data_IF_227573248606
#
_entry.id   IF_227573248606
#
_cell.length_a   1.000
_cell.length_b   1.000
_cell.length_c   1.000
_cell.angle_alpha   90.00
_cell.angle_beta   90.00
_cell.angle_gamma   90.00
#
_symmetry.space_group_name_H-M   'P 1'
#
loop_
_entity.id
_entity.type
_entity.pdbx_description
1 polymer ?
#
# COMPACT_ATOMS: atom_id res chain seq x y z
N UNK A 1 -53.99 32.82 -31.26
CA UNK A 1 -53.11 31.49 -31.14
C UNK A 1 -51.89 31.53 -30.45
N UNK A 2 -51.94 31.32 -29.21
CA UNK A 2 -50.73 31.42 -28.30
C UNK A 2 -49.81 30.09 -28.47
N UNK A 3 -48.68 30.52 -28.49
CA UNK A 3 -47.79 29.13 -28.68
C UNK A 3 -46.94 29.57 -27.41
N UNK A 4 -46.90 28.45 -26.86
CA UNK A 4 -46.36 28.11 -25.77
C UNK A 4 -44.90 27.17 -25.77
N UNK A 5 -43.47 28.10 -25.81
CA UNK A 5 -42.65 27.32 -25.41
C UNK A 5 -42.47 26.57 -23.73
N UNK A 6 -42.44 25.14 -24.49
CA UNK A 6 -41.74 24.44 -23.34
C UNK A 6 -39.98 23.87 -23.71
N UNK A 7 -39.36 25.01 -22.90
CA UNK A 7 -38.30 24.23 -22.43
C UNK A 7 -37.87 23.29 -21.67
N UNK A 8 -37.78 22.24 -22.02
CA UNK A 8 -37.54 21.18 -20.64
C UNK A 8 -35.59 21.13 -20.89
N UNK A 9 -35.51 21.99 -19.41
CA UNK A 9 -33.95 21.99 -19.24
C UNK A 9 -33.43 20.20 -18.42
N UNK A 10 -32.46 19.72 -19.33
CA UNK A 10 -32.27 18.80 -19.44
C UNK A 10 -31.21 19.27 -17.86
N UNK A 11 -31.45 18.33 -16.54
CA UNK A 11 -30.30 18.50 -15.47
C UNK A 11 -29.85 17.69 -15.49
N UNK A 12 -28.78 17.48 -16.85
CA UNK A 12 -27.28 16.51 -16.40
C UNK A 12 -26.91 16.11 -15.32
N UNK A 13 -27.53 15.50 -14.13
CA UNK A 13 -26.30 15.00 -12.81
C UNK A 13 -25.70 14.17 -13.60
N UNK A 14 -24.55 15.41 -13.55
CA UNK A 14 -23.28 14.32 -13.40
C UNK A 14 -23.20 13.26 -12.31
N UNK A 15 -23.64 12.34 -12.31
CA UNK A 15 -23.19 11.40 -11.45
C UNK A 15 -22.05 10.97 -11.17
N UNK A 16 -20.81 11.61 -10.75
CA UNK A 16 -19.18 11.12 -11.06
C UNK A 16 -19.32 9.50 -10.40
N UNK A 17 -19.28 8.78 -11.48
CA UNK A 17 -19.68 6.99 -11.52
C UNK A 17 -17.97 7.00 -10.88
N UNK A 18 -18.42 6.39 -9.60
CA UNK A 18 -17.48 5.93 -8.92
C UNK A 18 -16.95 4.65 -8.94
N UNK A 19 -15.71 4.92 -9.57
CA UNK A 19 -14.56 3.91 -10.36
C UNK A 19 -14.81 2.28 -9.58
N UNK A 20 -15.02 1.30 -10.36
CA UNK A 20 -15.08 0.39 -9.58
C UNK A 20 -14.37 -0.45 -9.41
N UNK A 21 -13.59 -1.31 -8.35
CA UNK A 21 -12.31 -2.08 -7.85
C UNK A 21 -12.57 -3.21 -9.04
N UNK A 22 -11.44 -3.23 -9.67
CA UNK A 22 -10.22 -4.25 -11.17
C UNK A 22 -8.98 -4.52 -10.79
N UNK A 23 -8.79 -5.06 -11.70
CA UNK A 23 -7.53 -5.34 -11.41
C UNK A 23 -6.71 -3.96 -12.72
N UNK A 24 -7.76 -3.65 -13.52
CA UNK A 24 -7.44 -2.95 -14.19
C UNK A 24 -7.37 -1.18 -13.62
N UNK A 25 -8.12 -1.22 -12.69
CA UNK A 25 -8.59 0.36 -11.87
C UNK A 25 -7.21 -0.11 -10.87
N UNK A 26 -6.23 -0.91 -10.15
CA UNK A 26 -5.36 -0.94 -9.50
C UNK A 26 -4.02 -0.60 -10.12
N UNK A 27 -4.09 -0.65 -11.45
CA UNK A 27 -2.71 -0.72 -12.13
C UNK A 27 -2.11 0.83 -11.95
N UNK A 28 -0.81 1.00 -11.85
CA UNK A 28 -0.10 2.22 -11.17
C UNK A 28 0.53 2.49 -10.79
N UNK A 29 0.91 3.39 -10.17
CA UNK A 29 1.59 3.63 -8.71
C UNK A 29 0.83 4.56 -7.75
N UNK A 30 0.81 3.96 -6.86
CA UNK A 30 0.33 4.21 -4.95
C UNK A 30 1.15 4.73 -4.04
N UNK A 31 0.89 5.43 -3.86
CA UNK A 31 1.56 6.08 -1.87
C UNK A 31 0.44 5.54 -0.99
N UNK A 32 0.85 4.84 0.14
CA UNK A 32 0.28 4.47 1.19
C UNK A 32 1.40 4.40 2.68
N UNK A 33 -0.16 5.10 3.24
CA UNK A 33 0.73 5.69 4.40
C UNK A 33 0.74 7.38 4.79
N UNK A 34 1.18 7.51 6.06
CA UNK A 34 2.22 6.92 6.86
C UNK A 34 1.37 6.17 7.61
N UNK A 35 1.16 4.80 7.91
CA UNK A 35 0.49 3.74 8.86
C UNK A 35 1.58 3.44 10.00
N UNK A 36 0.86 3.74 10.91
CA UNK A 36 1.65 3.77 12.57
C UNK A 36 1.11 2.23 13.45
N UNK A 37 1.95 1.33 13.46
CA UNK A 37 2.20 -0.08 13.94
C UNK A 37 2.52 0.45 15.25
N UNK A 38 2.21 0.18 16.91
CA UNK A 38 3.04 -0.18 18.07
C UNK A 38 3.18 -1.18 18.13
N UNK A 39 4.26 -1.75 18.60
CA UNK A 39 4.85 -2.83 18.66
C UNK A 39 5.38 -2.78 20.68
N UNK A 40 5.77 -3.57 21.08
CA UNK A 40 5.77 -3.88 22.46
C UNK A 40 7.16 -3.24 23.16
N UNK A 41 7.91 -2.64 22.09
CA UNK A 41 9.17 -2.27 22.43
C UNK A 41 9.50 -1.10 21.92
N UNK A 42 8.84 -0.69 20.47
CA UNK A 42 8.84 0.54 19.45
C UNK A 42 7.79 0.74 18.69
N UNK A 43 7.48 1.92 18.39
CA UNK A 43 6.83 2.17 17.12
C UNK A 43 7.30 2.21 15.69
N UNK A 44 6.52 1.81 14.91
CA UNK A 44 6.67 2.34 13.39
C UNK A 44 5.70 2.36 12.51
N UNK A 45 6.38 3.25 12.17
CA UNK A 45 5.59 4.17 11.08
C UNK A 45 6.33 3.86 9.65
N UNK A 46 5.57 3.30 8.49
CA UNK A 46 5.81 2.78 7.35
C UNK A 46 4.78 3.48 6.23
N UNK A 47 5.61 4.24 5.51
CA UNK A 47 5.09 4.67 4.23
C UNK A 47 5.55 3.42 3.00
N UNK A 48 4.51 3.40 2.18
CA UNK A 48 4.74 2.81 1.02
C UNK A 48 4.79 3.44 -0.44
N UNK A 49 5.47 3.69 -1.39
CA UNK A 49 5.20 3.45 -2.53
C UNK A 49 5.48 2.95 -3.67
N UNK A 50 4.13 2.01 -3.94
CA UNK A 50 3.88 0.82 -4.93
C UNK A 50 3.51 0.87 -6.22
N UNK A 51 4.38 0.49 -7.24
CA UNK A 51 3.64 0.20 -8.47
C UNK A 51 3.18 -1.14 -9.07
N UNK A 52 1.96 -1.17 -9.24
CA UNK A 52 1.29 -2.45 -9.83
C UNK A 52 1.21 -2.32 -11.36
N UNK A 53 1.96 -3.26 -12.14
CA UNK A 53 2.25 -3.36 -13.84
C UNK A 53 0.54 -4.23 -14.08
N UNK A 54 0.77 -3.82 -15.51
CA UNK A 54 -0.67 -4.90 -16.07
C UNK A 54 -0.67 -6.01 -16.39
N UNK A 55 0.70 -6.79 -16.75
CA UNK A 55 1.17 -7.95 -16.73
C UNK A 55 1.63 -8.42 -15.29
N UNK A 56 1.04 -7.75 -14.00
CA UNK A 56 0.55 -8.28 -12.46
C UNK A 56 2.15 -8.92 -12.14
N UNK A 57 3.33 -7.70 -12.54
CA UNK A 57 4.18 -7.33 -11.57
C UNK A 57 4.16 -6.05 -10.85
N UNK A 58 4.39 -6.31 -9.52
CA UNK A 58 5.23 -5.20 -9.05
C UNK A 58 6.35 -4.97 -8.15
N UNK A 59 6.62 -3.52 -7.96
CA UNK A 59 7.39 -3.35 -7.18
C UNK A 59 6.84 -1.93 -5.97
N UNK A 60 7.42 -2.29 -4.54
CA UNK A 60 7.68 -1.05 -3.70
C UNK A 60 8.24 -0.61 -3.09
N UNK A 61 8.88 0.37 -2.79
CA UNK A 61 9.44 1.55 -2.11
C UNK A 61 8.92 1.69 -0.59
N UNK A 62 9.49 0.83 0.10
CA UNK A 62 9.08 0.86 1.55
C UNK A 62 10.54 1.93 2.60
N UNK A 63 9.53 2.82 3.03
CA UNK A 63 10.15 3.62 4.19
C UNK A 63 9.70 3.02 5.98
N UNK A 64 10.63 2.82 6.46
CA UNK A 64 9.92 2.01 7.53
C UNK A 64 10.75 3.22 8.69
N UNK A 65 10.24 3.93 9.46
CA UNK A 65 10.74 5.25 10.78
C UNK A 65 10.39 3.83 12.13
N UNK A 66 11.53 3.29 12.46
CA UNK A 66 11.55 2.43 13.62
C UNK A 66 11.95 3.27 15.10
N UNK A 67 11.03 3.79 15.82
CA UNK A 67 11.07 4.51 17.51
C UNK A 67 11.08 3.99 18.36
N UNK A 68 12.31 3.07 18.44
CA UNK A 68 12.74 1.92 20.12
C UNK A 68 12.34 3.26 21.38
N UNK A 69 11.59 2.28 22.22
CA UNK A 69 11.61 3.78 23.62
C UNK A 69 13.09 3.52 24.35
N UNK A 70 12.23 5.18 24.48
CA UNK A 70 14.05 6.12 24.45
C UNK A 70 14.84 6.31 23.88
N UNK A 71 14.99 5.69 22.73
CA UNK A 71 16.05 5.73 21.93
C UNK A 71 16.07 6.71 20.69
N UNK A 72 16.98 6.84 19.82
CA UNK A 72 16.61 7.63 18.36
C UNK A 72 15.56 6.87 17.33
N UNK A 73 14.62 7.58 16.63
CA UNK A 73 14.39 7.07 15.54
C UNK A 73 15.70 6.00 14.63
N UNK A 74 15.11 5.03 13.97
CA UNK A 74 15.67 4.70 13.12
C UNK A 74 15.04 4.68 12.16
N UNK A 75 15.28 5.44 10.52
CA UNK A 75 14.71 5.06 9.27
C UNK A 75 15.37 3.83 8.45
N UNK A 76 14.99 3.45 7.77
CA UNK A 76 15.29 2.22 7.10
C UNK A 76 14.30 2.55 5.44
N UNK A 77 15.32 1.83 4.21
CA UNK A 77 14.22 1.97 3.06
C UNK A 77 15.22 0.94 2.86
N UNK A 78 13.94 -0.14 1.89
CA UNK A 78 14.28 -1.28 1.37
C UNK A 78 13.08 -1.23 -0.23
N UNK A 79 13.18 -1.90 -0.77
CA UNK A 79 12.31 -2.24 -2.10
C UNK A 79 11.90 -3.61 -2.60
N UNK A 80 10.86 -4.05 -2.61
CA UNK A 80 10.36 -5.67 -2.96
C UNK A 80 9.87 -5.37 -4.30
N UNK A 81 10.03 -6.62 -4.73
CA UNK A 81 9.58 -7.00 -5.91
C UNK A 81 8.69 -8.11 -5.88
N UNK A 82 7.79 -8.53 -6.72
CA UNK A 82 7.34 -9.74 -7.35
C UNK A 82 6.06 -9.45 -8.14
N UNK A 83 5.34 -10.30 -7.79
CA UNK A 83 3.33 -10.43 -8.55
C UNK A 83 2.67 -10.03 -7.35
N UNK A 84 1.41 -9.49 -8.45
CA UNK A 84 0.41 -8.88 -7.54
C UNK A 84 -0.87 -9.63 -8.11
N UNK A 85 -2.24 -9.90 -7.68
CA UNK A 85 -3.85 -10.20 -8.21
C UNK A 85 -4.92 -9.37 -7.64
N UNK A 86 -5.99 -9.44 -8.17
CA UNK A 86 -7.21 -8.99 -6.93
C UNK A 86 -8.17 -10.14 -6.77
N UNK A 87 -8.23 -10.79 -6.27
CA UNK A 87 -9.59 -11.62 -5.76
C UNK A 87 -10.66 -11.16 -4.90
N UNK A 88 -11.76 -10.86 -6.16
CA UNK A 88 -12.86 -10.14 -5.11
C UNK A 88 -12.29 -8.83 -4.85
N UNK A 89 -12.36 -8.48 -3.50
CA UNK A 89 -12.06 -7.63 -2.84
C UNK A 89 -10.48 -7.59 -2.11
N UNK A 90 -9.87 -8.73 -2.44
CA UNK A 90 -8.73 -9.10 -1.84
C UNK A 90 -7.48 -8.57 -2.91
N UNK A 91 -6.44 -7.94 -2.35
CA UNK A 91 -5.07 -7.82 -2.93
C UNK A 91 -4.35 -8.80 -2.27
N UNK A 92 -3.36 -9.36 -3.22
CA UNK A 92 -2.87 -10.53 -2.48
C UNK A 92 -1.50 -10.05 -3.91
N UNK A 93 -0.24 -9.61 -2.55
CA UNK A 93 0.83 -9.75 -3.11
C UNK A 93 1.93 -10.71 -2.74
N UNK A 94 2.41 -11.14 -3.40
CA UNK A 94 3.66 -12.25 -3.41
C UNK A 94 5.08 -11.73 -4.08
N UNK A 95 5.96 -11.32 -2.61
CA UNK A 95 7.12 -10.62 -2.77
C UNK A 95 7.98 -12.22 -3.36
N UNK A 96 8.87 -11.63 -4.50
CA UNK A 96 9.51 -12.62 -4.87
C UNK A 96 11.25 -12.59 -4.42
N UNK A 97 11.89 -10.99 -4.49
CA UNK A 97 13.00 -10.51 -4.15
C UNK A 97 12.69 -8.93 -3.18
N UNK A 98 13.53 -9.21 -2.15
CA UNK A 98 13.29 -7.53 -1.40
C UNK A 98 14.86 -6.85 -1.45
N UNK A 99 15.38 -5.77 -1.77
CA UNK A 99 16.54 -5.33 -1.83
C UNK A 99 16.59 -4.26 -0.72
N UNK A 100 17.32 -4.37 0.38
CA UNK A 100 17.65 -3.53 1.72
C UNK A 100 18.59 -2.51 0.71
N UNK A 101 17.99 -0.92 0.79
CA UNK A 101 18.66 0.05 0.41
C UNK A 101 19.27 1.09 1.16
N UNK A 102 18.92 1.47 2.76
CA UNK A 102 19.87 1.72 3.74
C UNK A 102 19.08 2.02 5.07
N UNK A 103 19.56 2.01 5.92
CA UNK A 103 19.84 2.99 7.01
C UNK A 103 20.17 4.08 7.59
N UNK A 104 19.61 5.02 8.36
CA UNK A 104 19.81 5.82 9.04
C UNK A 104 20.98 5.62 10.37
N UNK A 105 20.75 4.42 10.72
CA UNK A 105 21.66 3.92 11.61
C UNK A 105 23.47 3.68 10.95
N UNK A 106 24.60 4.28 11.38
CA UNK A 106 25.54 4.12 10.75
C UNK A 106 26.08 2.48 11.34
N UNK A 107 25.68 2.05 12.20
CA UNK A 107 26.07 0.79 12.69
C UNK A 107 25.48 -0.77 11.71
N UNK A 108 24.26 0.01 11.07
CA UNK A 108 24.03 -1.27 10.26
C UNK A 108 23.77 -1.19 8.82
N UNK A 109 24.85 -2.23 8.56
CA UNK A 109 25.39 -2.10 7.36
C UNK A 109 24.51 -2.93 6.38
N UNK A 110 24.88 -2.74 5.02
CA UNK A 110 23.89 -2.94 4.32
C UNK A 110 23.99 -4.89 3.91
N UNK A 111 24.41 -4.85 4.32
CA UNK A 111 24.67 -7.05 4.25
C UNK A 111 24.01 -7.47 4.94
N UNK A 112 24.17 -6.88 6.05
CA UNK A 112 23.06 -7.16 7.68
C UNK A 112 21.70 -7.15 7.54
N UNK A 113 21.04 -5.86 7.01
CA UNK A 113 19.95 -5.24 6.50
C UNK A 113 19.39 -6.10 5.05
N UNK A 114 20.43 -6.65 4.50
CA UNK A 114 19.96 -7.70 3.06
C UNK A 114 19.68 -8.78 3.98
N UNK A 115 20.54 -9.38 5.13
CA UNK A 115 20.42 -10.56 5.34
C UNK A 115 19.48 -10.53 6.00
N UNK A 116 18.58 -9.69 6.72
CA UNK A 116 17.47 -9.28 7.40
C UNK A 116 16.34 -9.42 7.00
N UNK A 117 16.33 -8.84 5.40
CA UNK A 117 15.09 -9.11 4.53
C UNK A 117 15.05 -10.32 4.31
N UNK A 118 15.93 -10.70 4.29
CA UNK A 118 15.96 -12.58 3.23
C UNK A 118 15.13 -13.25 3.89
N UNK A 119 15.80 -12.68 5.52
CA UNK A 119 15.16 -14.20 6.42
C UNK A 119 13.70 -14.00 6.77
N UNK A 120 13.10 -12.41 6.54
CA UNK A 120 12.00 -11.87 6.79
C UNK A 120 11.18 -12.93 5.27
N UNK A 121 12.34 -12.89 4.48
CA UNK A 121 11.34 -13.30 3.01
C UNK A 121 10.70 -14.63 3.01
N UNK A 122 12.01 -15.57 4.00
CA UNK A 122 11.98 -16.89 3.69
C UNK A 122 10.59 -16.82 5.34
N UNK A 123 10.38 -15.97 6.04
CA UNK A 123 9.35 -16.62 6.53
C UNK A 123 7.87 -16.29 5.97
N UNK A 124 7.55 -15.11 5.21
CA UNK A 124 6.57 -14.96 4.66
C UNK A 124 6.24 -13.98 3.34
N UNK A 125 5.99 -14.86 2.13
CA UNK A 125 6.46 -13.88 1.01
C UNK A 125 5.01 -13.52 0.47
N UNK A 126 3.83 -13.78 0.94
CA UNK A 126 2.36 -13.91 0.48
C UNK A 126 1.66 -12.46 1.30
N UNK A 127 1.66 -11.40 0.98
CA UNK A 127 0.81 -10.46 1.51
C UNK A 127 -0.54 -10.30 1.24
N UNK A 128 -1.75 -10.09 1.83
CA UNK A 128 -3.18 -10.23 1.45
C UNK A 128 -3.26 -9.15 2.05
N UNK A 129 -4.70 -7.97 1.15
CA UNK A 129 -5.51 -7.16 1.91
C UNK A 129 -6.63 -7.09 1.26
N UNK A 130 -7.59 -6.50 2.29
CA UNK A 130 -8.64 -6.63 1.95
C UNK A 130 -8.92 -5.38 1.71
N UNK A 131 -9.26 -4.16 0.27
CA UNK A 131 -10.03 -3.13 -0.04
C UNK A 131 -11.31 -3.11 0.34
N UNK A 132 -11.31 -1.91 1.44
CA UNK A 132 -12.63 -1.23 2.18
C UNK A 132 -12.96 -0.23 1.41
N UNK A 133 -12.35 0.61 0.62
CA UNK A 133 -13.23 1.88 0.25
C UNK A 133 -12.40 2.32 -1.15
N UNK A 134 -12.39 2.59 -2.20
CA UNK A 134 -11.65 3.13 -3.36
C UNK A 134 -12.89 3.52 -4.59
N UNK A 135 -12.20 4.59 -4.63
CA UNK A 135 -12.62 5.75 -5.65
C UNK A 135 -11.93 5.79 -7.20
N UNK A 136 -10.76 5.03 -7.49
CA UNK A 136 -10.17 4.94 -8.40
C UNK A 136 -9.10 6.25 -7.95
N UNK A 137 -8.87 7.06 -7.59
CA UNK A 137 -7.72 7.47 -6.91
C UNK A 137 -7.08 7.79 -5.49
N UNK A 138 -7.93 6.87 -4.53
CA UNK A 138 -8.13 6.78 -3.34
C UNK A 138 -8.25 5.38 -2.72
N UNK A 139 -7.80 4.56 -2.42
CA UNK A 139 -7.98 3.43 -1.47
C UNK A 139 -7.85 3.43 0.26
N UNK A 140 -8.42 2.41 0.87
CA UNK A 140 -8.41 2.09 2.31
C UNK A 140 -8.52 0.52 2.18
N UNK A 141 -7.49 0.05 3.30
CA UNK A 141 -7.24 -1.46 2.89
C UNK A 141 -7.02 -1.98 4.23
N UNK A 142 -7.31 -3.20 4.73
CA UNK A 142 -6.71 -3.63 5.65
C UNK A 142 -6.20 -4.55 5.81
N UNK A 143 -4.79 -5.24 5.88
CA UNK A 143 -4.11 -6.41 5.78
C UNK A 143 -5.01 -8.05 6.36
N UNK A 144 -5.17 -8.93 5.87
CA UNK A 144 -5.74 -10.42 5.88
C UNK A 144 -4.56 -11.48 6.23
N UNK A 145 -4.44 -12.11 7.31
CA UNK A 145 -3.91 -12.79 7.74
C UNK A 145 -2.14 -12.41 8.42
N UNK A 146 -2.16 -10.85 8.77
CA UNK A 146 -1.31 -10.69 9.56
C UNK A 146 -0.41 -11.43 10.75
N UNK A 147 0.93 -11.08 10.33
CA UNK A 147 1.66 -12.07 11.15
C UNK A 147 1.87 -11.37 12.47
N UNK A 148 1.88 -10.21 12.88
CA UNK A 148 1.59 -9.32 14.33
C UNK A 148 0.36 -9.03 14.19
N UNK A 149 -0.08 -9.11 15.35
CA UNK A 149 -1.51 -8.66 15.46
C UNK A 149 -1.43 -7.15 15.49
N UNK A 150 -0.41 -6.79 15.87
CA UNK A 150 -0.26 -4.92 15.98
C UNK A 150 -0.72 -4.26 14.06
N UNK A 151 -0.24 -5.04 13.29
CA UNK A 151 0.47 -5.11 11.84
C UNK A 151 -1.43 -4.93 11.08
N UNK A 152 -2.57 -5.32 12.06
CA UNK A 152 -3.65 -4.98 11.51
C UNK A 152 -4.34 -3.78 11.89
N UNK A 153 -4.02 -2.91 11.30
CA UNK A 153 -4.08 -1.53 10.62
C UNK A 153 -4.76 -0.90 9.53
N UNK A 154 -5.33 -0.40 9.50
CA UNK A 154 -6.12 0.55 8.24
C UNK A 154 -4.53 1.46 7.87
N UNK A 155 -4.77 0.72 6.27
CA UNK A 155 -3.87 1.42 5.29
C UNK A 155 -4.89 2.80 4.33
N UNK A 156 -4.54 3.57 4.10
CA UNK A 156 -4.86 4.69 2.76
C UNK A 156 -3.90 4.55 2.14
N UNK A 157 -4.11 4.61 0.78
CA UNK A 157 -3.17 4.73 0.05
C UNK A 157 -4.14 6.26 -1.36
N UNK A 158 -3.35 6.86 -2.03
CA UNK A 158 -3.55 7.61 -3.22
C UNK A 158 -2.59 7.34 -4.45
N UNK A 159 -3.07 7.52 -5.30
CA UNK A 159 -2.56 7.25 -6.33
C UNK A 159 -1.81 8.41 -6.66
N UNK A 160 -0.78 8.37 -7.87
CA UNK A 160 0.22 9.50 -7.99
C UNK A 160 1.14 8.96 -9.42
#
# INVERSE_FOLDING_TARGET
MRLILLTTALLASCATARASLSEESLVGTWECGPTTMQGPNFDLVVTTRTTNNHDHTYSSLTTSVITPHGQAAVTNKDIAYGSWRLEADVISSTVERVQFLSSSDPTFSRELGQQIQEAQLKKKSVYKSRVLDFDGNTSRSVPVDSMYKEAVVESSCRRV
#
